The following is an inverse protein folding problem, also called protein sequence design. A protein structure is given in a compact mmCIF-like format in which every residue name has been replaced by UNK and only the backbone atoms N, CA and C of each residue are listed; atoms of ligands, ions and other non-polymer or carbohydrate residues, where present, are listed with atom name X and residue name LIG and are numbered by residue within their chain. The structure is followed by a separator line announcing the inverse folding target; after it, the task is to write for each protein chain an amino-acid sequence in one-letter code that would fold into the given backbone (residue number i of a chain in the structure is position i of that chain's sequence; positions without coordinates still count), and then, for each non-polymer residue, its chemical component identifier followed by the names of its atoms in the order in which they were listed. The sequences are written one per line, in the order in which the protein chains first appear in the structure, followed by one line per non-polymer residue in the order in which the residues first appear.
data_IF_453229588919
#
_entry.id   IF_453229588919
#
_cell.length_a   1.000
_cell.length_b   1.000
_cell.length_c   1.000
_cell.angle_alpha   90.00
_cell.angle_beta   90.00
_cell.angle_gamma   90.00
#
_symmetry.space_group_name_H-M   'P 1'
#
loop_
_entity.id
_entity.type
_entity.pdbx_description
1 polymer ?
#
# COMPACT_ATOMS: atom_id res chain seq x y z
N UNK A 1 -1.74 -26.41 -41.92
CA UNK A 1 -1.73 -26.18 -40.28
C UNK A 1 -1.42 -24.78 -40.01
N UNK A 2 -2.36 -24.30 -38.61
CA UNK A 2 -2.49 -23.46 -38.95
C UNK A 2 -1.90 -22.54 -37.53
N UNK A 3 -0.79 -21.39 -37.68
CA UNK A 3 -0.52 -20.92 -36.16
C UNK A 3 -1.11 -20.83 -35.01
N UNK A 4 -2.36 -20.89 -34.71
CA UNK A 4 -2.94 -21.01 -34.15
C UNK A 4 -3.10 -22.52 -33.21
N UNK A 5 -2.91 -23.53 -34.11
CA UNK A 5 -2.48 -24.67 -33.62
C UNK A 5 -1.27 -25.15 -32.55
N UNK A 6 -0.08 -24.10 -33.27
CA UNK A 6 0.93 -24.62 -32.56
C UNK A 6 1.35 -23.34 -31.33
N UNK A 7 0.73 -22.27 -31.43
CA UNK A 7 1.03 -21.41 -30.35
C UNK A 7 -0.06 -21.33 -29.17
N UNK A 8 0.11 -21.70 -28.26
CA UNK A 8 -0.62 -22.39 -26.64
C UNK A 8 -0.77 -20.99 -26.22
N UNK A 9 -1.70 -19.97 -26.17
CA UNK A 9 -1.34 -18.60 -25.24
C UNK A 9 -2.29 -19.37 -24.02
N UNK A 10 -1.06 -18.96 -22.78
CA UNK A 10 -1.51 -19.77 -21.29
C UNK A 10 -2.76 -18.42 -21.00
N UNK A 11 -4.13 -18.66 -20.18
CA UNK A 11 -4.95 -17.92 -20.04
C UNK A 11 -4.41 -17.30 -18.86
N UNK A 12 -3.10 -17.45 -18.31
CA UNK A 12 -3.06 -16.50 -16.79
C UNK A 12 -1.94 -15.50 -17.23
N UNK A 13 -1.68 -14.72 -18.19
CA UNK A 13 -0.93 -13.95 -18.83
C UNK A 13 -2.28 -12.36 -18.80
N UNK A 14 -2.22 -11.85 -18.11
CA UNK A 14 -2.84 -10.36 -17.82
C UNK A 14 -1.99 -9.29 -18.57
N UNK A 15 -2.63 -8.43 -19.34
CA UNK A 15 -1.62 -7.54 -20.18
C UNK A 15 -1.13 -6.16 -19.41
N UNK A 16 -1.62 -6.10 -17.83
CA UNK A 16 -1.22 -5.10 -17.36
C UNK A 16 -1.27 -5.77 -16.04
N UNK A 17 -0.14 -5.72 -15.36
CA UNK A 17 0.14 -5.80 -13.75
C UNK A 17 -0.24 -4.61 -12.64
N UNK A 18 -0.52 -4.82 -12.14
CA UNK A 18 -1.85 -3.85 -10.84
C UNK A 18 -0.64 -4.08 -9.64
N UNK A 19 0.06 -3.30 -8.96
CA UNK A 19 0.63 -4.18 -7.62
C UNK A 19 -0.16 -3.80 -6.50
N UNK A 20 -1.11 -2.97 -6.58
CA UNK A 20 -2.21 -3.29 -5.02
C UNK A 20 -2.92 -4.65 -5.14
N UNK A 21 -3.14 -5.02 -6.74
CA UNK A 21 -3.86 -6.31 -6.64
C UNK A 21 -3.14 -7.46 -6.76
N UNK A 22 -1.88 -7.61 -7.78
CA UNK A 22 -1.15 -8.69 -8.17
C UNK A 22 -0.08 -9.04 -6.72
N UNK A 23 0.21 -8.29 -5.95
CA UNK A 23 0.54 -8.66 -4.55
C UNK A 23 -0.04 -9.96 -4.25
N UNK A 24 -1.61 -9.99 -3.96
CA UNK A 24 -2.31 -11.05 -3.33
C UNK A 24 -2.49 -12.28 -4.22
N UNK A 25 -2.08 -12.32 -5.42
CA UNK A 25 -2.02 -13.40 -6.55
C UNK A 25 -0.48 -14.10 -6.76
N UNK A 26 -0.78 -15.64 -5.95
CA UNK A 26 0.32 -16.76 -5.83
C UNK A 26 0.71 -16.97 -7.31
N UNK A 27 0.01 -16.58 -8.27
CA UNK A 27 0.90 -17.00 -9.78
C UNK A 27 1.55 -16.21 -10.55
N UNK A 28 2.05 -14.60 -9.45
CA UNK A 28 2.87 -13.87 -10.37
C UNK A 28 3.95 -14.08 -9.81
N UNK A 29 4.81 -14.67 -9.21
CA UNK A 29 5.92 -15.15 -8.76
C UNK A 29 5.99 -16.51 -9.58
N UNK A 30 5.21 -17.37 -9.57
CA UNK A 30 5.61 -18.53 -10.49
C UNK A 30 5.30 -18.42 -11.66
N UNK A 31 5.08 -17.35 -12.09
CA UNK A 31 4.76 -17.36 -13.78
C UNK A 31 6.09 -16.16 -14.25
N UNK A 32 6.89 -15.64 -12.88
CA UNK A 32 7.76 -14.46 -13.45
C UNK A 32 9.25 -15.68 -14.21
N UNK A 33 9.50 -15.09 -15.51
CA UNK A 33 10.39 -15.38 -16.38
C UNK A 33 11.59 -14.52 -16.18
N UNK A 34 12.48 -15.16 -14.91
CA UNK A 34 13.92 -14.23 -14.90
C UNK A 34 14.64 -14.13 -16.65
N UNK A 35 15.47 -13.43 -16.87
CA UNK A 35 16.70 -13.10 -17.43
C UNK A 35 17.29 -12.66 -16.94
N UNK A 36 19.13 -12.60 -17.69
CA UNK A 36 20.07 -11.91 -16.92
C UNK A 36 19.90 -10.43 -16.72
N UNK A 37 19.59 -9.90 -17.46
CA UNK A 37 19.04 -8.31 -16.88
C UNK A 37 18.12 -8.44 -15.58
N UNK A 38 16.77 -9.35 -15.82
CA UNK A 38 16.28 -8.28 -14.54
C UNK A 38 16.48 -9.62 -13.44
N UNK A 39 17.18 -10.03 -13.59
CA UNK A 39 18.28 -11.52 -12.18
C UNK A 39 19.05 -10.24 -11.87
N UNK A 40 19.87 -9.63 -12.33
CA UNK A 40 20.68 -8.30 -12.23
C UNK A 40 19.99 -7.24 -11.33
N UNK A 41 19.01 -6.75 -11.87
CA UNK A 41 18.38 -5.49 -11.00
C UNK A 41 17.65 -6.35 -10.18
N UNK A 42 17.21 -7.53 -9.98
CA UNK A 42 16.63 -7.96 -8.54
C UNK A 42 17.48 -8.49 -7.82
N UNK A 43 19.34 -8.34 -8.07
CA UNK A 43 19.84 -8.41 -6.87
C UNK A 43 20.50 -7.10 -6.45
N UNK A 44 20.91 -6.26 -7.38
CA UNK A 44 20.79 -4.96 -6.90
C UNK A 44 19.99 -4.08 -6.05
N UNK A 45 18.49 -4.32 -6.24
CA UNK A 45 17.07 -4.09 -5.54
C UNK A 45 17.63 -4.73 -3.91
N UNK A 46 17.53 -6.15 -4.23
CA UNK A 46 17.60 -7.00 -2.82
C UNK A 46 18.46 -6.67 -2.06
N UNK A 47 19.88 -6.73 -2.52
CA UNK A 47 20.89 -6.48 -1.69
C UNK A 47 20.96 -4.89 -0.90
N UNK A 48 20.63 -4.00 -2.12
CA UNK A 48 20.50 -2.10 -1.35
C UNK A 48 19.85 -2.50 -0.58
N UNK A 49 18.74 -2.89 -0.43
CA UNK A 49 17.55 -2.98 0.79
C UNK A 49 17.64 -3.40 1.99
N UNK A 50 17.74 -4.52 1.61
CA UNK A 50 18.42 -5.74 2.77
C UNK A 50 19.50 -5.37 3.51
N UNK A 51 20.44 -5.08 2.95
CA UNK A 51 21.62 -4.86 3.88
C UNK A 51 21.80 -3.21 4.23
N UNK A 52 20.60 -2.38 4.31
CA UNK A 52 20.62 -1.13 4.74
C UNK A 52 21.85 -0.41 4.33
N UNK A 53 21.75 -0.24 2.83
CA UNK A 53 22.60 0.53 2.11
C UNK A 53 22.43 2.19 2.20
N UNK A 54 23.11 3.25 1.99
CA UNK A 54 22.63 4.52 2.02
C UNK A 54 21.60 5.16 0.71
N UNK A 55 21.25 4.10 0.15
CA UNK A 55 20.18 4.48 -1.11
C UNK A 55 18.95 3.73 -0.48
N UNK A 56 17.74 4.93 -0.28
CA UNK A 56 16.89 4.66 0.48
C UNK A 56 15.19 4.47 -1.08
N UNK A 57 15.60 5.13 -1.92
CA UNK A 57 14.78 5.14 -2.73
C UNK A 57 14.96 4.17 -4.47
N UNK A 58 14.44 4.07 -5.28
CA UNK A 58 15.17 3.11 -6.75
C UNK A 58 13.67 3.50 -7.34
N UNK A 59 14.01 3.90 -8.98
CA UNK A 59 13.33 4.15 -9.88
C UNK A 59 13.20 3.06 -10.94
N UNK A 60 12.12 1.89 -11.09
CA UNK A 60 12.20 1.33 -12.38
C UNK A 60 12.25 2.09 -13.46
N UNK A 61 12.70 2.55 -14.86
CA UNK A 61 12.25 3.14 -15.78
C UNK A 61 12.73 2.09 -17.16
N UNK A 62 12.09 2.56 -17.95
CA UNK A 62 12.32 2.01 -19.36
C UNK A 62 10.69 1.81 -19.99
N UNK A 63 11.05 1.21 -21.63
CA UNK A 63 9.60 1.56 -22.37
C UNK A 63 8.45 0.14 -22.09
N UNK A 64 7.71 0.74 -22.56
CA UNK A 64 6.19 0.28 -21.94
C UNK A 64 6.10 -1.02 -22.27
N UNK A 65 5.52 -2.25 -21.51
CA UNK A 65 5.36 -3.71 -21.42
C UNK A 65 6.46 -4.25 -21.46
N UNK A 66 7.86 -3.96 -20.88
CA UNK A 66 8.80 -4.82 -20.14
C UNK A 66 9.28 -5.54 -19.46
N UNK A 67 7.92 -5.35 -18.89
CA UNK A 67 8.00 -6.05 -17.39
C UNK A 67 7.98 -5.26 -16.09
N UNK A 68 8.11 -4.04 -15.85
CA UNK A 68 8.82 -3.41 -15.09
C UNK A 68 7.67 -4.02 -13.95
N UNK A 69 6.27 -3.35 -13.84
CA UNK A 69 5.14 -3.66 -13.03
C UNK A 69 5.60 -5.07 -12.65
N UNK A 70 5.28 -6.19 -13.25
CA UNK A 70 6.06 -7.81 -12.71
C UNK A 70 7.06 -7.82 -11.77
N UNK A 71 8.16 -7.38 -12.15
CA UNK A 71 9.26 -6.98 -11.28
C UNK A 71 9.28 -6.42 -10.06
N UNK A 72 8.66 -5.43 -9.91
CA UNK A 72 8.12 -4.53 -8.73
C UNK A 72 7.45 -5.23 -7.89
N UNK A 73 6.61 -6.10 -8.49
CA UNK A 73 5.77 -6.93 -7.55
C UNK A 73 6.20 -8.16 -6.98
N UNK A 74 7.31 -8.67 -7.84
CA UNK A 74 8.43 -9.91 -7.55
C UNK A 74 9.16 -9.10 -6.46
N UNK A 75 9.78 -8.30 -6.47
CA UNK A 75 10.57 -6.99 -5.16
C UNK A 75 9.69 -7.40 -4.08
N UNK A 76 8.57 -7.01 -4.24
CA UNK A 76 7.54 -6.59 -2.97
C UNK A 76 7.12 -7.85 -2.69
N UNK A 77 7.07 -9.02 -2.98
CA UNK A 77 6.59 -10.14 -2.56
C UNK A 77 7.57 -11.08 -1.74
N UNK A 78 8.99 -10.63 -2.39
CA UNK A 78 10.45 -11.14 -1.76
C UNK A 78 10.51 -10.79 -0.29
N UNK A 79 10.63 -9.30 -0.55
CA UNK A 79 10.90 -8.43 0.95
C UNK A 79 9.68 -8.34 2.20
N UNK A 80 8.50 -8.79 1.00
CA UNK A 80 7.08 -8.46 2.32
C UNK A 80 7.07 -9.88 2.27
N UNK A 81 7.80 -11.29 2.26
CA UNK A 81 7.60 -12.65 2.38
C UNK A 81 6.22 -12.81 2.28
N UNK A 82 5.49 -12.73 1.12
CA UNK A 82 4.16 -12.31 0.27
C UNK A 82 4.42 -13.63 -0.74
N UNK A 83 3.34 -14.77 -0.60
CA UNK A 83 3.76 -15.75 -1.44
C UNK A 83 4.78 -16.44 -2.22
N UNK A 84 5.95 -16.79 -0.85
CA UNK A 84 7.15 -17.49 -1.08
C UNK A 84 7.07 -18.59 -0.47
N UNK A 85 6.03 -19.32 -0.45
CA UNK A 85 6.05 -20.79 0.01
C UNK A 85 5.37 -21.68 -1.43
N UNK A 86 5.90 -22.59 -1.40
CA UNK A 86 5.18 -23.90 -2.24
C UNK A 86 5.81 -23.89 -3.43
N UNK A 87 4.97 -24.97 -4.23
CA UNK A 87 6.15 -25.31 -5.16
C UNK A 87 6.30 -24.37 -6.83
N UNK A 88 5.40 -23.30 -6.43
CA UNK A 88 5.00 -22.39 -7.39
C UNK A 88 7.00 -21.16 -6.94
N UNK A 89 7.19 -20.91 -5.80
CA UNK A 89 7.98 -20.34 -5.27
C UNK A 89 9.64 -21.25 -5.55
N UNK A 90 9.22 -22.57 -5.19
CA UNK A 90 10.59 -22.98 -5.62
C UNK A 90 11.24 -23.15 -7.22
N UNK A 91 10.00 -23.45 -8.05
CA UNK A 91 10.61 -22.91 -9.12
C UNK A 91 10.56 -21.98 -9.50
N UNK A 92 10.40 -20.91 -9.00
CA UNK A 92 11.34 -19.51 -9.08
C UNK A 92 12.19 -19.21 -8.82
N UNK A 93 12.80 -19.83 -7.69
CA UNK A 93 14.43 -20.43 -6.82
C UNK A 93 15.34 -20.63 -8.15
N UNK A 94 14.62 -21.80 -8.59
CA UNK A 94 15.56 -23.04 -9.51
C UNK A 94 15.93 -21.82 -10.90
N UNK A 95 15.13 -20.77 -11.09
CA UNK A 95 14.86 -20.36 -12.24
C UNK A 95 16.11 -19.36 -12.25
N UNK A 96 15.98 -18.66 -10.74
CA UNK A 96 17.14 -18.22 -10.84
C UNK A 96 18.11 -18.26 -10.18
N UNK A 97 18.19 -19.46 -9.91
CA UNK A 97 19.94 -20.08 -9.84
C UNK A 97 20.70 -20.48 -10.68
N UNK A 98 19.62 -20.42 -12.57
CA UNK A 98 20.27 -20.88 -13.62
C UNK A 98 20.96 -19.63 -13.78
N UNK A 99 20.76 -18.15 -13.69
CA UNK A 99 21.27 -16.95 -14.16
C UNK A 99 22.33 -16.76 -13.12
N UNK A 100 22.08 -17.07 -11.46
CA UNK A 100 22.79 -16.40 -10.58
C UNK A 100 22.32 -17.02 -9.28
N UNK A 101 23.32 -17.97 -8.72
CA UNK A 101 22.73 -18.93 -7.75
C UNK A 101 23.20 -18.45 -6.45
N UNK A 102 24.33 -16.98 -6.40
CA UNK A 102 24.26 -16.77 -5.02
C UNK A 102 23.31 -16.03 -4.73
N UNK A 103 22.07 -14.93 -5.61
CA UNK A 103 21.06 -14.21 -5.80
C UNK A 103 20.04 -15.12 -5.19
N UNK A 104 19.99 -16.55 -5.30
CA UNK A 104 19.15 -17.56 -5.39
C UNK A 104 19.21 -18.12 -4.08
N UNK A 105 20.52 -18.40 -3.20
CA UNK A 105 20.72 -18.60 -2.17
C UNK A 105 20.58 -17.64 -1.23
N UNK A 106 21.00 -16.16 -1.57
CA UNK A 106 20.20 -14.67 -0.65
C UNK A 106 19.11 -14.41 -0.32
N UNK A 107 18.25 -14.61 -1.42
CA UNK A 107 16.54 -14.71 -1.32
C UNK A 107 16.44 -16.10 -0.54
N UNK A 108 16.59 -17.39 -0.63
CA UNK A 108 16.12 -18.19 0.40
C UNK A 108 16.36 -17.54 1.57
N UNK A 109 17.73 -17.59 2.03
CA UNK A 109 18.14 -17.07 3.29
C UNK A 109 17.69 -16.13 3.88
N UNK A 110 17.37 -14.70 3.08
CA UNK A 110 16.82 -13.66 3.59
C UNK A 110 14.97 -14.58 4.46
N UNK A 111 14.28 -15.15 3.31
CA UNK A 111 13.25 -15.88 3.35
C UNK A 111 13.00 -16.14 4.75
N UNK A 112 13.69 -17.49 4.65
CA UNK A 112 14.40 -17.82 5.90
C UNK A 112 14.35 -17.49 7.22
N UNK A 113 15.89 -17.04 7.39
CA UNK A 113 16.54 -16.06 8.87
C UNK A 113 15.87 -14.32 8.91
N UNK A 114 15.38 -13.58 8.63
CA UNK A 114 14.72 -12.16 8.54
C UNK A 114 13.45 -12.23 8.93
N UNK A 115 13.08 -11.21 9.23
CA UNK A 115 11.92 -10.55 9.19
C UNK A 115 11.06 -9.89 7.89
N UNK A 116 10.31 -10.04 7.38
CA UNK A 116 9.84 -9.42 6.21
C UNK A 116 9.63 -7.82 6.16
N UNK A 117 9.83 -6.96 5.32
CA UNK A 117 9.02 -5.54 5.60
C UNK A 117 7.41 -5.62 5.28
N UNK A 118 7.21 -4.51 5.73
CA UNK A 118 5.92 -3.84 5.42
C UNK A 118 5.86 -3.23 4.44
N UNK A 119 5.83 -3.95 3.19
CA UNK A 119 4.94 -3.68 1.87
C UNK A 119 3.77 -2.99 2.08
N UNK A 120 3.95 -1.43 1.65
CA UNK A 120 2.45 -0.47 1.02
C UNK A 120 2.54 -0.14 -0.15
N UNK A 121 1.90 -0.80 -1.22
CA UNK A 121 1.19 -0.79 -2.05
C UNK A 121 0.72 1.23 -2.05
N UNK A 122 1.07 2.10 -2.85
CA UNK A 122 0.28 3.20 -2.89
C UNK A 122 -0.60 3.21 -4.00
N UNK A 123 -1.77 3.69 -3.27
CA UNK A 123 -2.83 4.15 -4.11
C UNK A 123 -3.14 5.04 -4.62
N UNK A 124 -3.13 5.47 -5.96
CA UNK A 124 -3.13 7.30 -6.52
C UNK A 124 -4.19 7.64 -6.45
N UNK A 125 -4.98 8.04 -5.78
CA UNK A 125 -6.67 8.45 -6.02
C UNK A 125 -6.36 9.88 -4.98
N UNK A 126 -5.18 10.00 -4.61
CA UNK A 126 -4.95 11.53 -3.68
C UNK A 126 -4.27 12.47 -4.91
N UNK A 127 -4.70 13.82 -4.66
CA UNK A 127 -3.51 14.83 -5.42
C UNK A 127 -2.39 15.26 -4.57
N UNK A 128 -2.59 15.04 -2.92
CA UNK A 128 -1.81 15.40 -2.17
C UNK A 128 -0.69 14.02 -2.18
N UNK A 129 1.09 14.27 -1.71
CA UNK A 129 1.76 13.02 -1.81
C UNK A 129 1.67 12.43 -0.20
N UNK A 130 1.58 13.48 0.65
CA UNK A 130 1.03 13.21 1.67
C UNK A 130 0.16 11.89 2.32
N UNK A 131 -0.95 12.86 1.63
CA UNK A 131 -2.33 12.10 2.07
C UNK A 131 -2.08 10.54 1.48
N UNK A 132 -1.76 10.35 0.13
CA UNK A 132 -1.63 9.29 -0.43
C UNK A 132 -0.77 7.84 0.46
N UNK A 133 0.48 8.23 1.16
CA UNK A 133 1.57 7.49 1.69
C UNK A 133 0.63 7.12 3.34
N UNK A 134 0.08 8.13 3.53
CA UNK A 134 -0.85 7.91 4.65
C UNK A 134 -1.95 7.55 4.71
N UNK A 135 -2.82 7.29 3.80
CA UNK A 135 -3.94 6.57 3.42
C UNK A 135 -3.62 5.19 3.50
N UNK A 136 -2.64 4.68 2.06
CA UNK A 136 -1.74 3.37 1.64
C UNK A 136 -1.04 3.01 3.37
N UNK A 137 -0.46 3.36 3.90
CA UNK A 137 -0.25 2.77 5.21
C UNK A 137 -1.12 2.17 6.09
N UNK A 138 -1.64 3.40 6.44
CA UNK A 138 -3.43 2.98 7.31
C UNK A 138 -3.97 2.32 7.00
N UNK A 139 -4.09 1.99 5.46
CA UNK A 139 -4.99 0.93 4.70
C UNK A 139 -4.36 -0.66 5.09
N UNK A 140 -2.82 -0.59 5.44
CA UNK A 140 -1.87 -1.61 5.04
C UNK A 140 -1.90 -1.94 6.77
N UNK A 141 -1.71 -1.54 7.49
CA UNK A 141 -1.92 -1.62 9.07
C UNK A 141 -2.77 -2.11 9.51
N UNK A 142 -4.03 -1.72 9.05
CA UNK A 142 -5.56 -1.94 9.64
C UNK A 142 -5.51 -3.75 8.74
N UNK A 143 -5.25 -3.81 7.67
CA UNK A 143 -5.25 -5.24 7.05
C UNK A 143 -4.31 -6.19 7.87
N UNK A 144 -3.02 -5.54 8.18
CA UNK A 144 -2.20 -6.35 9.34
C UNK A 144 -2.67 -6.96 10.74
N UNK A 145 -3.95 -6.22 11.29
CA UNK A 145 -4.35 -6.12 12.39
C UNK A 145 -3.39 -4.76 13.45
N UNK A 146 -2.78 -4.08 13.06
CA UNK A 146 -2.39 -3.15 13.40
C UNK A 146 -2.95 -2.15 13.47
N UNK A 147 -3.17 -1.71 14.52
CA UNK A 147 -4.02 0.07 14.56
C UNK A 147 -3.16 0.45 15.29
N UNK A 148 -2.94 1.87 14.57
CA UNK A 148 -1.78 2.88 14.87
C UNK A 148 -3.23 4.46 14.77
N UNK A 149 -2.91 5.01 15.69
CA UNK A 149 -4.06 6.32 15.72
C UNK A 149 -2.86 7.48 14.79
N UNK A 150 -3.14 7.57 13.34
CA UNK A 150 -2.49 9.20 12.81
C UNK A 150 -3.16 9.92 13.11
N UNK A 151 -2.36 11.24 13.09
CA UNK A 151 -2.60 12.20 13.19
C UNK A 151 -3.18 13.07 11.82
N UNK A 152 -4.28 13.09 11.07
CA UNK A 152 -4.56 13.19 10.25
C UNK A 152 -5.93 14.44 10.08
N UNK A 153 -6.55 14.96 9.00
CA UNK A 153 -7.53 15.66 8.65
C UNK A 153 -8.48 14.57 9.13
N UNK A 154 -9.04 13.80 8.83
CA UNK A 154 -10.01 12.31 8.78
C UNK A 154 -10.44 12.33 9.92
N UNK A 155 -9.48 12.00 11.19
CA UNK A 155 -8.84 11.30 12.38
C UNK A 155 -9.77 12.92 13.26
N UNK A 156 -8.89 13.94 12.92
CA UNK A 156 -9.89 14.71 13.59
C UNK A 156 -11.07 15.64 13.70
N UNK A 157 -11.44 15.25 11.95
CA UNK A 157 -12.74 15.17 11.59
C UNK A 157 -13.97 13.92 12.64
N UNK A 158 -13.37 13.26 12.68
CA UNK A 158 -13.98 11.81 13.62
C UNK A 158 -13.94 11.98 15.23
N UNK A 159 -12.69 12.85 15.56
CA UNK A 159 -12.65 13.05 16.90
C UNK A 159 -13.76 14.45 17.25
N UNK A 160 -13.77 15.08 16.20
CA UNK A 160 -14.71 16.16 16.11
C UNK A 160 -16.03 15.90 16.80
N UNK A 161 -16.86 14.93 15.54
CA UNK A 161 -18.23 14.48 15.48
C UNK A 161 -18.29 13.68 16.32
N UNK A 162 -17.25 12.59 17.18
CA UNK A 162 -17.43 12.51 18.47
C UNK A 162 -17.61 13.20 19.87
N UNK A 163 -16.94 14.30 19.80
CA UNK A 163 -17.35 15.78 20.74
C UNK A 163 -18.61 16.34 20.67
N UNK A 164 -19.11 16.06 19.21
CA UNK A 164 -20.33 17.19 19.04
C UNK A 164 -22.03 15.96 19.32
N UNK A 165 -21.12 14.39 19.49
CA UNK A 165 -22.67 13.39 20.10
C UNK A 165 -22.24 13.39 21.43
N UNK A 166 -21.58 13.45 22.13
CA UNK A 166 -21.23 13.61 23.46
C UNK A 166 -22.44 14.36 24.06
N UNK A 167 -23.40 16.09 23.41
CA UNK A 167 -24.18 16.91 23.93
C UNK A 167 -25.15 16.11 22.93
N UNK A 168 -26.49 16.45 23.78
CA UNK A 168 -27.49 15.94 22.90
C UNK A 168 -27.81 16.85 21.95
N UNK A 169 -28.28 18.14 22.51
CA UNK A 169 -28.17 19.41 21.16
C UNK A 169 -27.51 19.82 20.20
N UNK A 170 -25.75 19.27 20.44
CA UNK A 170 -25.42 19.14 19.57
C UNK A 170 -25.51 17.96 18.43
N UNK A 171 -25.71 17.06 19.07
CA UNK A 171 -25.95 15.88 18.29
C UNK A 171 -27.38 15.90 17.73
N UNK A 172 -28.20 16.46 17.77
CA UNK A 172 -29.35 16.97 17.04
C UNK A 172 -29.31 17.29 16.23
N UNK A 173 -28.46 18.60 16.32
CA UNK A 173 -27.78 19.51 15.85
C UNK A 173 -26.88 18.93 14.16
N UNK A 174 -26.35 18.12 14.44
CA UNK A 174 -25.54 17.55 13.64
C UNK A 174 -25.95 16.91 12.39
N UNK A 175 -27.63 15.79 13.07
CA UNK A 175 -28.27 14.96 12.99
C UNK A 175 -28.79 16.17 11.39
N UNK A 176 -29.40 17.11 12.02
CA UNK A 176 -30.31 18.26 10.96
C UNK A 176 -29.24 18.42 9.94
N UNK A 177 -28.00 18.87 10.39
CA UNK A 177 -27.26 19.62 9.32
C UNK A 177 -26.12 18.66 8.29
N UNK A 178 -26.64 17.14 8.80
CA UNK A 178 -25.62 16.32 7.54
C UNK A 178 -27.49 15.96 6.72
N UNK A 179 -28.20 15.98 7.36
CA UNK A 179 -29.58 15.89 6.01
C UNK A 179 -29.84 17.16 5.28
N UNK A 180 -29.27 17.75 5.72
CA UNK A 180 -29.35 19.34 4.68
C UNK A 180 -28.16 18.90 3.91
N UNK A 181 -27.33 18.58 4.13
CA UNK A 181 -26.09 18.37 2.98
C UNK A 181 -26.46 16.59 2.04
N UNK A 182 -27.95 16.00 2.81
CA UNK A 182 -28.62 14.73 1.77
C UNK A 182 -27.15 13.40 2.32
N UNK A 183 -26.76 13.40 3.44
CA UNK A 183 -25.89 12.58 3.91
C UNK A 183 -26.25 12.32 4.76
N UNK A 184 -26.33 10.58 5.76
CA UNK A 184 -26.36 10.01 6.86
C UNK A 184 -25.45 10.46 7.46
N UNK A 185 -25.38 10.51 8.95
CA UNK A 185 -24.36 10.73 9.96
C UNK A 185 -23.54 9.56 9.75
N UNK A 186 -24.00 8.23 9.79
CA UNK A 186 -23.85 6.86 9.38
C UNK A 186 -22.56 6.79 8.38
N UNK A 187 -23.07 7.77 7.26
CA UNK A 187 -22.26 7.54 6.45
C UNK A 187 -21.09 8.57 5.64
N UNK A 188 -20.91 9.47 6.88
CA UNK A 188 -20.01 10.69 7.01
C UNK A 188 -19.20 9.91 7.42
N UNK A 189 -19.23 9.21 8.75
CA UNK A 189 -18.52 8.79 9.47
C UNK A 189 -17.78 7.58 8.73
N UNK A 190 -18.60 6.43 8.12
CA UNK A 190 -17.72 5.26 7.36
C UNK A 190 -16.80 6.10 6.20
N UNK A 191 -17.39 7.07 5.31
CA UNK A 191 -16.82 7.45 4.30
C UNK A 191 -15.42 8.77 4.98
N UNK A 192 -15.26 9.32 6.47
CA UNK A 192 -14.09 9.96 6.84
C UNK A 192 -13.09 8.56 7.19
N UNK A 193 -13.44 7.39 8.24
CA UNK A 193 -13.22 6.35 8.27
C UNK A 193 -12.31 5.87 7.00
N UNK A 194 -12.48 5.09 6.00
CA UNK A 194 -12.56 5.20 4.32
C UNK A 194 -11.68 6.30 3.66
N UNK A 195 -11.02 6.97 4.07
CA UNK A 195 -10.53 8.23 3.97
C UNK A 195 -10.80 8.65 2.76
N UNK A 196 -12.28 8.78 2.34
CA UNK A 196 -12.64 9.27 1.10
C UNK A 196 -12.52 10.56 0.81
N UNK A 197 -11.75 11.12 -0.17
CA UNK A 197 -11.66 12.23 -0.62
C UNK A 197 -13.10 13.28 -0.32
N UNK A 198 -14.17 12.65 -0.89
CA UNK A 198 -15.17 13.59 -0.79
C UNK A 198 -15.60 13.98 0.17
N UNK A 199 -15.38 13.08 1.22
CA UNK A 199 -16.04 13.23 2.69
C UNK A 199 -15.40 14.24 3.26
N UNK A 200 -13.73 15.14 3.01
CA UNK A 200 -13.06 16.44 3.52
C UNK A 200 -14.24 16.90 2.68
N UNK A 201 -14.34 17.75 1.54
CA UNK A 201 -15.30 18.55 1.42
C UNK A 201 -16.93 18.73 1.87
N UNK A 202 -17.39 17.32 1.70
CA UNK A 202 -18.74 17.30 2.68
C UNK A 202 -18.62 17.38 4.48
N UNK A 203 -17.35 17.17 5.03
CA UNK A 203 -17.46 17.46 6.63
C UNK A 203 -16.86 18.83 6.51
N UNK A 204 -16.37 19.71 5.20
CA UNK A 204 -15.91 21.36 5.62
C UNK A 204 -17.14 22.10 5.77
N UNK A 205 -18.04 21.53 4.68
CA UNK A 205 -19.42 22.25 4.78
C UNK A 205 -20.46 22.14 5.70
N UNK A 206 -20.64 20.66 6.69
CA UNK A 206 -21.31 20.76 7.41
C UNK A 206 -20.31 21.29 8.87
N UNK A 207 -18.90 21.55 8.47
CA UNK A 207 -18.62 22.03 9.68
C UNK A 207 -18.87 23.42 10.07
N UNK A 208 -18.68 23.75 8.94
CA UNK A 208 -19.07 25.42 8.57
C UNK A 208 -20.54 25.46 8.67
N UNK A 209 -21.21 25.16 8.74
CA UNK A 209 -23.11 25.11 9.40
C UNK A 209 -22.74 24.57 10.98
N UNK A 210 -22.35 23.58 11.14
CA UNK A 210 -22.15 23.35 12.82
C UNK A 210 -21.64 24.76 13.38
N UNK A 211 -20.48 25.35 13.13
CA UNK A 211 -20.12 26.36 13.23
C UNK A 211 -20.17 27.87 13.29
N UNK A 212 -21.26 27.93 12.53
CA UNK A 212 -21.89 29.08 11.82
C UNK A 212 -20.67 30.03 11.31
N UNK A 213 -20.56 29.45 10.10
CA UNK A 213 -19.28 29.92 9.73
C UNK A 213 -17.96 29.80 9.78
N UNK A 214 -17.63 29.20 10.35
CA UNK A 214 -15.86 28.98 11.07
C UNK A 214 -15.22 27.56 9.57
N UNK A 215 -14.26 27.89 9.04
CA UNK A 215 -13.28 26.59 8.59
C UNK A 215 -12.87 25.89 9.06
N UNK A 216 -12.57 24.77 8.79
CA UNK A 216 -12.19 23.75 9.57
C UNK A 216 -10.95 23.29 9.35
N UNK A 217 -9.54 24.07 10.07
CA UNK A 217 -8.25 23.99 10.21
C UNK A 217 -7.46 22.43 10.45
N UNK A 218 -7.46 21.48 10.22
CA UNK A 218 -6.99 20.51 11.02
C UNK A 218 -5.05 20.58 11.04
N UNK A 219 -4.98 20.46 12.63
CA UNK A 219 -3.32 20.30 12.57
C UNK A 219 -3.01 18.70 12.04
N UNK A 220 -2.94 18.68 10.41
CA UNK A 220 -2.38 17.90 10.04
C UNK A 220 -1.03 17.52 10.50
N UNK A 221 -0.94 16.21 10.97
CA UNK A 221 0.01 15.15 11.38
C UNK A 221 1.33 15.45 10.61
N UNK A 222 2.13 15.88 11.25
CA UNK A 222 3.43 15.93 10.04
C UNK A 222 3.22 13.98 9.42
N UNK A 223 3.90 14.13 8.15
CA UNK A 223 3.88 12.68 7.09
C UNK A 223 5.10 12.05 8.57
N UNK A 224 6.39 12.81 8.75
CA UNK A 224 6.87 11.76 9.90
C UNK A 224 6.51 11.31 11.20
N UNK A 225 5.74 12.03 11.81
CA UNK A 225 5.17 11.32 13.16
C UNK A 225 4.39 10.21 12.89
N UNK A 226 3.48 10.23 11.68
CA UNK A 226 2.60 9.20 11.14
C UNK A 226 3.89 8.13 11.07
N UNK A 227 4.78 8.08 9.76
CA UNK A 227 5.80 7.64 9.85
C UNK A 227 6.25 6.25 11.21
N UNK A 228 6.82 7.18 12.11
CA UNK A 228 7.41 7.69 13.14
C UNK A 228 6.38 6.02 14.17
N UNK A 229 5.36 6.74 14.15
CA UNK A 229 4.23 5.92 15.00
C UNK A 229 3.82 4.52 14.48
N UNK A 230 4.27 4.51 13.15
CA UNK A 230 3.30 3.15 11.93
C UNK A 230 5.44 2.43 12.65
N UNK A 231 6.24 2.86 12.52
CA UNK A 231 7.54 2.48 12.62
C UNK A 231 7.57 1.65 13.78
N UNK A 232 7.19 2.44 15.00
CA UNK A 232 6.88 1.96 16.30
C UNK A 232 5.81 0.39 16.54
N UNK A 233 4.99 0.58 15.30
CA UNK A 233 3.78 -0.06 15.60
C UNK A 233 4.37 -1.86 15.06
N UNK A 234 4.88 -1.22 14.13
CA UNK A 234 5.98 -2.37 13.03
C UNK A 234 6.78 -3.41 13.96
N UNK A 235 7.78 -2.50 14.45
CA UNK A 235 9.28 -3.09 15.11
C UNK A 235 9.27 -4.60 15.23
N UNK A 236 8.26 -4.92 16.14
CA UNK A 236 8.05 -6.37 16.70
C UNK A 236 8.01 -7.49 15.12
N UNK A 237 7.37 -6.76 14.09
CA UNK A 237 7.11 -7.80 12.98
C UNK A 237 7.56 -7.32 11.91
N UNK A 238 8.21 -6.44 11.78
CA UNK A 238 8.68 -6.56 10.50
C UNK A 238 10.21 -5.33 10.47
N UNK A 239 10.75 -5.45 9.68
CA UNK A 239 12.07 -4.66 9.79
C UNK A 239 12.13 -3.47 9.31
N UNK A 240 11.05 -2.74 8.78
CA UNK A 240 10.75 -1.47 7.94
C UNK A 240 9.54 -1.77 7.09
N UNK A 241 9.75 -0.33 6.53
CA UNK A 241 8.46 0.08 5.63
C UNK A 241 8.91 0.52 4.34
N UNK A 242 8.19 -0.17 3.25
CA UNK A 242 8.50 -0.12 1.62
C UNK A 242 7.63 -0.26 1.02
N UNK A 243 7.58 1.43 0.57
CA UNK A 243 6.16 2.09 -0.20
C UNK A 243 7.08 1.83 -2.09
N UNK A 244 6.01 1.49 -2.49
CA UNK A 244 5.93 0.99 -3.53
C UNK A 244 4.75 1.58 -4.67
N UNK A 245 5.67 2.32 -5.53
CA UNK A 245 4.24 3.37 -6.07
C UNK A 245 4.71 2.04 -7.69
N UNK A 246 3.17 2.02 -8.69
CA UNK A 246 3.77 1.91 -10.10
C UNK A 246 2.25 2.36 -11.01
#
# INVERSE_FOLDING_TARGET
MKYSELIHKKKQYKYSANLCFDLKNDNKIDNFIPNITTTEILGEYLYGIIEGGNVHSRILYGSYGTGKSHLLTVICAILGHINVIGKGFEKFIESIDKYNKELAEYITSFIKNSKPFLVVPIYSDFQEFDKCITFSLKKELNKQGLEVCFKSYFQEALNLIEKWKDRKESKERLIEVCNKHEVRLSELEQSLESFDKKSELLFDMIFKDMTYGASFTSEVGNLIDNLDAANQAIKFRYQGIIFAFD
#
